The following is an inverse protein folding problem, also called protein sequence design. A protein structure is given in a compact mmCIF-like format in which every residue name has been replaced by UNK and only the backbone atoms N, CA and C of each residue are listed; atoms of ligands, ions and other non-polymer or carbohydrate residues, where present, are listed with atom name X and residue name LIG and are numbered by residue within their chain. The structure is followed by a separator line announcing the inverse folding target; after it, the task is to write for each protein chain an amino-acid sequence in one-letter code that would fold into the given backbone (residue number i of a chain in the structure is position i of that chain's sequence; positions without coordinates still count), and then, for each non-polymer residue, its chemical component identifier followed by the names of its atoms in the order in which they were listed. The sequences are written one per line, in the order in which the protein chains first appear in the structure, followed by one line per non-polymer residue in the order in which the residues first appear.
data_IF_979271547039
#
_entry.id   IF_979271547039
#
_cell.length_a   1.000
_cell.length_b   1.000
_cell.length_c   1.000
_cell.angle_alpha   90.00
_cell.angle_beta   90.00
_cell.angle_gamma   90.00
#
_symmetry.space_group_name_H-M   'P 1'
#
loop_
_entity.id
_entity.type
_entity.pdbx_description
1 polymer ?
#
# COMPACT_ATOMS: atom_id res chain seq x y z
N UNK A 1 9.00 18.05 -6.84
CA UNK A 1 7.64 18.85 -7.17
C UNK A 1 7.33 19.21 -5.89
N UNK A 2 7.14 19.99 -5.16
CA UNK A 2 6.42 20.46 -3.69
C UNK A 2 5.82 19.69 -3.67
N UNK A 3 5.66 18.65 -2.90
CA UNK A 3 4.25 18.39 -2.20
C UNK A 3 3.34 19.35 -1.00
N UNK A 4 2.03 18.98 -1.07
CA UNK A 4 0.65 19.14 -0.45
C UNK A 4 0.67 18.60 0.78
N UNK A 5 1.23 18.78 2.01
CA UNK A 5 0.89 18.15 3.57
C UNK A 5 -0.74 18.70 3.72
N UNK A 6 -0.99 18.38 4.74
CA UNK A 6 -2.44 18.85 5.47
C UNK A 6 -2.13 20.37 6.14
N UNK A 7 -0.70 20.41 6.65
CA UNK A 7 -0.41 21.08 7.51
C UNK A 7 0.58 22.53 6.79
N UNK A 8 1.25 21.85 5.78
CA UNK A 8 1.98 23.23 5.25
C UNK A 8 2.84 22.29 3.61
N UNK A 9 2.81 22.88 2.84
CA UNK A 9 4.14 22.68 1.70
C UNK A 9 5.28 21.81 2.40
N UNK A 10 5.65 20.58 1.32
CA UNK A 10 6.39 20.05 1.82
C UNK A 10 7.45 20.16 1.24
N UNK A 11 8.70 20.95 1.01
CA UNK A 11 9.86 21.13 -0.29
C UNK A 11 10.83 20.01 -0.65
N UNK A 12 10.92 19.89 -1.89
CA UNK A 12 11.94 18.20 -1.79
C UNK A 12 13.39 18.52 -1.84
N UNK A 13 14.05 20.10 -1.62
CA UNK A 13 15.33 20.38 -1.35
C UNK A 13 15.20 20.26 0.12
N UNK A 14 13.93 19.99 1.11
CA UNK A 14 14.44 19.51 2.44
C UNK A 14 15.38 18.58 3.23
N UNK A 15 16.62 18.87 4.38
CA UNK A 15 16.97 17.66 4.77
C UNK A 15 16.34 16.49 5.01
N UNK A 16 15.13 16.72 6.04
CA UNK A 16 14.64 15.35 6.78
C UNK A 16 14.09 14.89 5.57
N UNK A 17 13.77 13.82 6.17
CA UNK A 17 13.40 12.99 5.21
C UNK A 17 11.62 12.64 5.25
N UNK A 18 10.75 13.02 4.11
CA UNK A 18 9.65 12.52 3.98
C UNK A 18 9.23 11.54 2.82
N UNK A 19 7.80 10.84 2.80
CA UNK A 19 7.31 10.11 2.06
C UNK A 19 6.26 9.21 2.34
N UNK A 20 5.19 8.71 1.21
CA UNK A 20 4.11 8.27 2.09
C UNK A 20 3.73 7.11 0.67
N UNK A 21 2.93 6.31 0.99
CA UNK A 21 2.80 4.98 0.93
C UNK A 21 1.27 5.03 -0.65
N UNK A 22 1.91 5.45 -2.05
CA UNK A 22 1.04 5.55 -2.85
C UNK A 22 0.54 3.98 -3.19
N UNK A 23 1.01 2.87 -3.42
CA UNK A 23 0.75 1.40 -3.31
C UNK A 23 1.56 0.53 -3.16
N UNK A 24 0.88 -0.68 -2.61
CA UNK A 24 0.96 -1.74 -2.17
C UNK A 24 0.73 -2.97 -3.15
N UNK A 25 2.29 -4.06 -3.47
CA UNK A 25 1.30 -5.71 -4.22
C UNK A 25 2.33 -6.27 -3.48
N UNK A 26 1.19 -7.48 -2.89
CA UNK A 26 1.35 -8.96 -2.86
C UNK A 26 1.68 -9.92 -3.45
N UNK A 27 2.00 -10.88 -3.22
CA UNK A 27 1.95 -12.34 -3.61
C UNK A 27 3.39 -12.03 -4.75
N UNK A 28 4.41 -11.64 -4.45
CA UNK A 28 5.48 -11.21 -5.37
C UNK A 28 6.28 -12.82 -5.88
N UNK A 29 5.75 -13.59 -4.60
CA UNK A 29 6.27 -14.92 -4.82
C UNK A 29 5.52 -15.20 -4.23
N UNK A 30 4.72 -16.91 -4.77
CA UNK A 30 4.04 -18.07 -4.22
C UNK A 30 4.09 -18.09 -2.92
N UNK A 31 5.86 -18.34 -2.72
CA UNK A 31 6.34 -19.07 -1.49
C UNK A 31 6.34 -18.74 -0.01
N UNK A 32 6.50 -17.00 -0.30
CA UNK A 32 6.92 -16.41 0.87
C UNK A 32 5.65 -15.38 1.19
N UNK A 33 4.74 -15.33 0.49
CA UNK A 33 3.48 -13.89 1.29
C UNK A 33 4.39 -12.53 1.20
N UNK A 34 5.01 -12.50 0.54
CA UNK A 34 6.10 -10.99 0.29
C UNK A 34 5.26 -10.25 -0.30
N UNK A 35 4.96 -9.26 0.22
CA UNK A 35 4.14 -7.73 -0.21
C UNK A 35 5.34 -6.44 0.20
N UNK A 36 4.91 -5.99 -0.63
CA UNK A 36 6.10 -4.73 -0.99
C UNK A 36 5.44 -3.66 -1.09
N UNK A 37 5.26 -2.46 -0.28
CA UNK A 37 5.12 -1.52 -0.20
C UNK A 37 6.01 -0.14 -0.89
N UNK A 38 5.41 0.23 -1.78
CA UNK A 38 6.25 1.76 -2.49
C UNK A 38 5.98 2.83 -2.25
N UNK A 39 6.77 2.94 -1.37
CA UNK A 39 6.97 4.92 -1.03
C UNK A 39 7.74 5.69 -1.63
N UNK A 40 7.08 6.94 -1.64
CA UNK A 40 7.34 8.20 -2.95
C UNK A 40 8.30 9.30 -1.90
N UNK A 41 9.30 8.93 -2.19
CA UNK A 41 10.09 10.08 -1.31
C UNK A 41 9.60 11.44 -1.83
N UNK A 42 9.42 12.38 -1.00
CA UNK A 42 8.89 13.72 -0.95
C UNK A 42 9.91 14.62 -0.48
N UNK A 43 10.62 14.62 0.10
CA UNK A 43 11.67 15.34 0.76
C UNK A 43 12.91 14.60 1.16
N UNK A 44 14.08 15.04 1.34
CA UNK A 44 15.36 14.51 1.77
C UNK A 44 15.75 13.57 1.64
N UNK A 45 16.91 12.59 2.11
CA UNK A 45 17.76 11.35 1.48
C UNK A 45 17.50 10.14 2.80
N UNK A 46 16.89 9.07 1.58
CA UNK A 46 17.11 7.54 2.48
C UNK A 46 18.66 7.23 2.72
N UNK A 47 18.84 6.17 3.23
CA UNK A 47 20.00 5.93 3.95
C UNK A 47 19.67 4.55 4.46
N UNK A 48 20.43 3.41 3.95
CA UNK A 48 20.27 1.86 4.71
C UNK A 48 20.60 1.70 6.35
N UNK A 49 19.45 1.89 7.39
CA UNK A 49 19.25 1.54 8.18
C UNK A 49 19.03 2.68 9.11
N UNK A 50 18.94 3.54 8.87
CA UNK A 50 17.99 5.01 9.03
C UNK A 50 16.52 4.58 10.04
N UNK A 51 15.77 5.31 10.86
CA UNK A 51 14.95 5.02 11.50
C UNK A 51 14.17 6.04 11.13
N UNK A 52 12.57 5.53 10.39
CA UNK A 52 11.54 5.91 10.06
C UNK A 52 10.77 6.02 11.03
N UNK A 53 9.80 6.77 11.36
CA UNK A 53 8.89 7.28 12.11
C UNK A 53 7.22 7.34 10.93
N UNK A 54 6.78 5.73 11.12
CA UNK A 54 4.98 6.17 10.58
C UNK A 54 4.23 6.43 11.61
N UNK A 55 3.56 7.85 10.48
CA UNK A 55 2.63 8.48 11.47
C UNK A 55 1.71 8.34 12.19
N UNK A 56 0.83 7.47 11.11
CA UNK A 56 -0.43 6.48 11.70
C UNK A 56 -0.37 5.95 12.91
N UNK A 57 0.70 5.21 12.77
CA UNK A 57 0.96 4.28 14.15
C UNK A 57 1.40 4.84 15.35
N UNK A 58 2.03 6.24 15.18
CA UNK A 58 3.22 6.85 15.99
C UNK A 58 4.28 5.80 16.66
N UNK A 59 5.09 4.49 15.43
CA UNK A 59 6.02 4.00 15.75
C UNK A 59 7.18 4.40 14.86
N UNK A 60 8.38 4.01 15.41
CA UNK A 60 9.13 4.26 14.82
C UNK A 60 9.68 2.94 14.77
N UNK A 61 10.51 2.59 13.27
CA UNK A 61 11.20 1.46 13.10
C UNK A 61 12.05 1.75 12.07
N UNK A 62 13.66 0.62 11.94
CA UNK A 62 14.65 1.02 11.31
C UNK A 62 14.44 -0.03 9.50
N UNK A 63 15.02 1.10 8.78
CA UNK A 63 14.66 0.41 7.18
C UNK A 63 16.07 0.11 6.37
N UNK A 64 16.28 -0.96 7.01
CA UNK A 64 17.75 -1.64 6.23
C UNK A 64 17.57 -1.88 5.07
N UNK A 65 16.19 -2.85 4.30
CA UNK A 65 16.39 -3.32 3.41
C UNK A 65 15.04 -2.55 2.21
N UNK A 66 15.47 -1.50 2.22
CA UNK A 66 14.77 -0.75 0.99
C UNK A 66 15.15 -1.28 -0.19
N UNK A 67 14.33 -1.41 -1.45
CA UNK A 67 15.02 -1.42 -2.62
C UNK A 67 14.17 -0.60 -3.52
N UNK A 68 15.24 0.18 -4.29
CA UNK A 68 15.31 0.77 -5.22
C UNK A 68 14.73 -0.13 -6.70
N UNK A 69 13.51 0.49 -7.37
CA UNK A 69 13.20 -0.26 -9.02
C UNK A 69 14.22 1.05 -10.19
N UNK A 70 15.05 0.89 -10.40
CA UNK A 70 16.01 1.22 -11.47
C UNK A 70 15.86 0.11 -12.70
N UNK A 71 15.51 0.53 -13.18
CA UNK A 71 14.75 -0.30 -15.24
C UNK A 71 14.04 -1.62 -14.50
N UNK A 72 14.78 -2.75 -15.33
CA UNK A 72 14.38 -4.24 -15.01
C UNK A 72 15.19 -4.43 -13.80
N UNK A 73 15.78 -4.14 -13.32
CA UNK A 73 16.58 -4.60 -11.99
C UNK A 73 15.93 -4.21 -10.62
N UNK A 74 15.91 -5.13 -9.83
CA UNK A 74 15.21 -4.62 -8.53
C UNK A 74 16.80 -4.80 -7.35
N UNK A 75 17.39 -4.04 -7.20
CA UNK A 75 18.62 -3.82 -6.28
C UNK A 75 18.55 -3.10 -4.75
N UNK A 76 19.00 -3.56 -4.09
CA UNK A 76 19.36 -2.80 -2.90
C UNK A 76 20.02 -1.64 -2.91
N UNK A 77 19.27 -0.57 -2.02
CA UNK A 77 19.71 0.55 -2.26
C UNK A 77 20.42 1.10 -1.21
N UNK A 78 21.46 1.85 -1.82
CA UNK A 78 22.63 2.39 -0.97
C UNK A 78 22.23 4.01 -0.60
N UNK A 79 21.54 4.57 -1.64
CA UNK A 79 20.85 5.85 -0.75
C UNK A 79 19.47 6.31 -2.16
N UNK A 80 18.51 6.66 -1.88
CA UNK A 80 17.24 7.59 -2.41
C UNK A 80 17.10 8.72 -2.08
N UNK A 81 16.55 9.82 -3.31
CA UNK A 81 16.23 11.04 -3.16
C UNK A 81 14.82 11.50 -3.18
N UNK A 82 14.57 12.69 -2.72
CA UNK A 82 13.11 13.29 -3.05
C UNK A 82 12.92 12.93 -4.65
N UNK A 83 11.51 12.41 -4.66
CA UNK A 83 11.31 11.86 -6.25
C UNK A 83 11.25 10.17 -6.46
N UNK A 84 12.60 9.91 -5.72
CA UNK A 84 12.60 8.09 -5.67
C UNK A 84 11.29 7.59 -5.62
N UNK A 85 11.32 6.47 -6.07
CA UNK A 85 10.00 5.29 -5.24
C UNK A 85 11.14 3.89 -4.31
N UNK A 86 10.56 3.69 -3.43
CA UNK A 86 11.57 3.05 -2.29
C UNK A 86 10.29 2.25 -2.25
N UNK A 87 10.48 0.64 -2.70
CA UNK A 87 10.03 -0.80 -1.96
C UNK A 87 10.51 -1.25 -0.47
N UNK A 88 9.06 -1.02 0.11
CA UNK A 88 9.66 -1.58 1.69
C UNK A 88 8.76 -2.83 1.90
N UNK A 89 9.53 -3.70 2.37
CA UNK A 89 8.99 -5.10 2.98
C UNK A 89 7.52 -4.66 4.21
N UNK A 90 6.27 -5.49 3.48
CA UNK A 90 5.46 -5.26 4.38
C UNK A 90 4.93 -6.52 4.93
N UNK A 91 4.84 -6.74 5.95
CA UNK A 91 4.09 -7.65 7.15
C UNK A 91 2.90 -6.94 7.44
N UNK A 92 2.25 -6.59 6.87
CA UNK A 92 0.81 -5.97 6.70
C UNK A 92 0.49 -4.62 7.87
N UNK A 93 1.68 -3.89 8.55
CA UNK A 93 1.53 -3.51 9.23
C UNK A 93 2.12 -1.65 8.05
N UNK A 94 1.85 -1.61 7.01
CA UNK A 94 1.76 -0.67 6.16
C UNK A 94 0.75 -0.61 5.43
N UNK A 95 0.03 0.30 5.00
CA UNK A 95 -1.48 0.38 4.18
C UNK A 95 -1.35 1.91 3.42
N UNK A 96 -1.89 1.86 2.18
CA UNK A 96 -2.18 2.85 1.26
C UNK A 96 -2.16 4.46 2.04
N UNK A 97 -1.26 4.93 1.42
CA UNK A 97 -1.77 6.51 2.51
C UNK A 97 -0.90 6.55 3.61
N UNK A 98 -0.12 6.04 4.13
CA UNK A 98 0.71 5.68 5.22
C UNK A 98 1.68 6.74 4.97
N UNK A 99 2.40 7.49 5.91
CA UNK A 99 3.09 8.68 5.79
C UNK A 99 4.31 8.56 6.72
N UNK A 100 5.51 8.38 6.23
CA UNK A 100 6.53 8.43 7.04
C UNK A 100 7.88 9.80 7.22
N UNK A 101 8.59 10.00 8.54
CA UNK A 101 9.08 11.24 8.63
C UNK A 101 10.53 11.01 9.36
N UNK A 102 10.62 11.38 9.46
CA UNK A 102 11.93 11.61 10.78
C UNK A 102 11.68 12.16 12.24
N UNK A 103 10.19 12.42 12.50
CA UNK A 103 9.66 11.97 13.67
C UNK A 103 8.42 13.26 13.53
N UNK A 104 8.42 14.13 12.58
CA UNK A 104 7.30 15.10 12.47
C UNK A 104 5.64 14.74 11.93
N UNK A 105 5.07 15.19 12.78
CA UNK A 105 3.44 14.89 12.22
C UNK A 105 3.03 15.70 10.77
N UNK A 106 3.43 14.53 9.98
CA UNK A 106 2.56 15.12 8.71
C UNK A 106 1.75 14.18 7.68
N UNK A 107 0.90 14.78 7.55
CA UNK A 107 -0.58 14.08 6.74
C UNK A 107 -0.40 14.19 5.08
N UNK A 108 0.28 13.78 4.05
CA UNK A 108 -0.05 14.44 2.83
C UNK A 108 -1.65 13.62 2.18
N UNK A 109 -2.07 14.82 1.36
CA UNK A 109 -3.34 14.53 0.90
C UNK A 109 -2.76 13.41 -0.22
N UNK A 110 -3.10 12.42 0.39
CA UNK A 110 -2.84 10.64 -0.42
C UNK A 110 -3.40 10.71 -1.47
N UNK A 111 -3.42 9.38 -2.21
CA UNK A 111 -4.05 8.44 -3.01
C UNK A 111 -5.55 8.15 -2.50
N UNK A 112 -6.48 9.67 -3.51
CA UNK A 112 -7.71 9.82 -3.03
C UNK A 112 -8.36 7.92 -3.54
N UNK A 113 -9.06 8.20 -2.65
CA UNK A 113 -10.04 6.98 -2.35
C UNK A 113 -11.70 6.78 -3.49
N UNK A 114 -11.38 6.97 -4.80
CA UNK A 114 -12.34 6.68 -5.76
C UNK A 114 -13.64 6.36 -5.13
N UNK A 115 -14.97 7.18 -5.33
CA UNK A 115 -16.22 6.21 -5.30
C UNK A 115 -16.37 5.18 -6.29
N UNK A 116 -16.84 3.94 -6.26
CA UNK A 116 -16.98 2.89 -6.90
C UNK A 116 -18.24 3.24 -7.66
N UNK A 117 -18.04 3.04 -9.20
CA UNK A 117 -19.13 3.09 -10.00
C UNK A 117 -20.05 1.80 -9.88
N UNK A 118 -18.85 0.61 -9.89
CA UNK A 118 -19.65 -1.16 -10.28
C UNK A 118 -19.86 -1.65 -9.05
N UNK A 119 -20.88 -2.76 -9.03
CA UNK A 119 -20.81 -3.47 -7.27
C UNK A 119 -21.31 -4.64 -7.91
N UNK A 120 -20.82 -5.50 -7.11
CA UNK A 120 -21.03 -6.88 -7.47
C UNK A 120 -21.00 -7.95 -6.39
N UNK A 121 -21.90 -8.75 -6.13
CA UNK A 121 -21.77 -9.31 -4.63
C UNK A 121 -21.49 -10.28 -5.12
N UNK A 122 -20.16 -11.15 -3.94
CA UNK A 122 -19.46 -12.48 -3.86
C UNK A 122 -20.14 -13.57 -3.69
N UNK A 123 -20.00 -14.27 -4.64
CA UNK A 123 -21.13 -15.51 -3.91
C UNK A 123 -20.15 -16.66 -3.82
N UNK A 124 -19.82 -17.81 -3.10
CA UNK A 124 -19.34 -18.71 -3.00
C UNK A 124 -20.27 -19.93 -3.43
N UNK A 125 -19.44 -21.12 -4.13
CA UNK A 125 -20.01 -22.67 -4.57
C UNK A 125 -20.19 -23.27 -3.37
N UNK A 126 -18.97 -23.49 -3.20
CA UNK A 126 -18.86 -24.17 -1.49
C UNK A 126 -18.80 -23.36 -0.45
N UNK A 127 -20.06 -23.23 0.22
CA UNK A 127 -19.35 -23.13 1.76
C UNK A 127 -18.38 -23.46 2.76
N UNK A 128 -17.40 -23.95 2.97
CA UNK A 128 -16.39 -24.45 3.85
C UNK A 128 -15.82 -23.66 3.22
N UNK A 129 -15.34 -22.84 2.29
CA UNK A 129 -14.18 -21.95 1.80
C UNK A 129 -14.60 -20.16 2.80
N UNK A 130 -15.43 -20.35 2.90
CA UNK A 130 -15.91 -18.89 3.79
C UNK A 130 -14.85 -18.19 4.24
N UNK A 131 -14.22 -18.89 5.17
CA UNK A 131 -12.70 -18.46 5.94
C UNK A 131 -11.89 -17.87 5.06
N UNK A 132 -11.34 -18.90 4.13
CA UNK A 132 -10.77 -18.56 2.86
C UNK A 132 -10.47 -17.46 2.42
N UNK A 133 -11.84 -17.28 1.64
CA UNK A 133 -12.46 -16.14 1.09
C UNK A 133 -12.42 -14.76 1.75
N UNK A 134 -13.04 -14.77 3.23
CA UNK A 134 -13.04 -14.14 3.81
C UNK A 134 -11.32 -13.09 3.71
N UNK A 135 -10.11 -14.28 3.60
CA UNK A 135 -9.05 -13.93 4.31
C UNK A 135 -8.54 -13.92 2.35
N UNK A 136 -8.46 -14.34 1.31
CA UNK A 136 -8.70 -13.75 0.26
C UNK A 136 -8.96 -12.06 -0.42
N UNK A 137 -10.18 -11.49 0.36
CA UNK A 137 -11.06 -10.38 -0.06
C UNK A 137 -10.20 -9.55 0.83
N UNK A 138 -9.56 -9.49 1.86
CA UNK A 138 -8.80 -8.51 3.05
C UNK A 138 -7.53 -8.61 2.22
N UNK A 139 -6.99 -9.43 1.69
CA UNK A 139 -5.63 -9.31 1.05
C UNK A 139 -5.62 -8.32 0.00
N UNK A 140 -7.00 -8.74 -0.56
CA UNK A 140 -7.14 -7.77 -1.84
C UNK A 140 -7.53 -6.54 -1.46
N UNK A 141 -8.35 -6.30 -0.44
CA UNK A 141 -8.59 -5.00 -0.15
C UNK A 141 -7.24 -3.66 0.50
N UNK A 142 -6.26 -4.95 0.98
CA UNK A 142 -5.10 -4.19 1.33
C UNK A 142 -4.30 -3.58 0.38
N UNK A 143 -4.09 -4.40 -0.96
CA UNK A 143 -3.61 -3.89 -1.97
C UNK A 143 -4.07 -2.59 -2.95
N UNK A 144 -5.41 -2.54 -2.60
CA UNK A 144 -6.54 -1.23 -3.18
C UNK A 144 -6.42 -2.09 -4.46
N UNK A 145 -7.00 -3.54 -4.71
CA UNK A 145 -7.13 -3.65 -6.03
C UNK A 145 -8.99 -3.69 -6.33
N UNK A 146 -9.12 -3.81 -5.34
CA UNK A 146 -10.68 -3.06 -5.67
C UNK A 146 -11.31 -2.81 -3.97
N UNK A 147 -12.90 -2.08 -3.63
CA UNK A 147 -13.00 -1.83 -2.52
C UNK A 147 -14.25 -2.82 -2.34
N UNK A 148 -13.89 -3.23 -1.21
CA UNK A 148 -14.68 -4.82 -0.06
C UNK A 148 -15.22 -3.78 0.86
N UNK A 149 -17.09 -4.36 0.59
CA UNK A 149 -18.22 -3.69 1.58
C UNK A 149 -18.90 -4.84 2.40
N UNK A 150 -19.38 -5.07 3.28
CA UNK A 150 -20.02 -5.59 3.88
C UNK A 150 -20.91 -4.68 4.60
N UNK A 151 -22.21 -5.05 3.96
CA UNK A 151 -23.42 -4.71 4.60
C UNK A 151 -23.62 -5.05 5.99
N UNK A 152 -24.56 -3.96 7.00
CA UNK A 152 -24.65 -4.17 8.27
C UNK A 152 -25.75 -5.01 8.42
N UNK A 153 -26.50 -5.85 7.25
CA UNK A 153 -27.43 -6.50 7.88
C UNK A 153 -27.05 -7.74 6.22
N UNK A 154 -26.87 -9.03 7.05
CA UNK A 154 -26.62 -10.14 6.44
C UNK A 154 -25.42 -10.09 6.11
N UNK A 155 -24.45 -11.65 5.60
CA UNK A 155 -22.54 -11.59 5.54
C UNK A 155 -22.41 -11.54 4.57
N UNK A 156 -22.89 -10.93 3.15
CA UNK A 156 -22.48 -11.41 1.83
C UNK A 156 -21.18 -10.30 1.76
N UNK A 157 -20.37 -10.41 1.02
CA UNK A 157 -19.53 -9.37 0.46
C UNK A 157 -19.97 -8.65 -1.30
N UNK A 158 -19.39 -7.35 -1.03
CA UNK A 158 -19.55 -7.09 -1.91
C UNK A 158 -18.67 -5.97 -2.31
N UNK A 159 -17.95 -6.11 -3.94
CA UNK A 159 -17.08 -5.96 -4.51
C UNK A 159 -17.26 -4.78 -5.13
N UNK A 160 -16.90 -3.67 -4.73
CA UNK A 160 -16.79 -2.40 -5.27
C UNK A 160 -15.95 -2.08 -6.61
N UNK A 161 -15.86 -1.74 -7.50
CA UNK A 161 -14.62 -1.41 -8.67
C UNK A 161 -14.95 0.19 -9.89
N UNK A 162 -13.88 0.65 -9.89
CA UNK A 162 -14.17 1.60 -11.03
C UNK A 162 -14.30 1.38 -12.51
N UNK A 163 -13.56 0.16 -12.50
CA UNK A 163 -13.55 -0.66 -13.74
C UNK A 163 -14.31 -1.83 -13.88
N UNK A 164 -14.48 -2.66 -14.52
CA UNK A 164 -15.19 -3.99 -14.81
C UNK A 164 -13.95 -4.81 -14.79
N UNK A 165 -12.95 -4.85 -15.64
CA UNK A 165 -11.58 -5.50 -15.21
C UNK A 165 -11.29 -5.54 -13.82
N UNK A 166 -11.52 -5.25 -12.97
CA UNK A 166 -11.21 -5.32 -11.44
C UNK A 166 -11.86 -6.14 -10.80
N UNK A 167 -13.35 -6.97 -10.98
CA UNK A 167 -13.47 -8.00 -10.64
C UNK A 167 -13.07 -9.48 -11.63
N UNK A 168 -12.73 -9.56 -12.80
CA UNK A 168 -11.80 -10.58 -12.88
C UNK A 168 -10.45 -10.85 -12.84
N UNK A 169 -9.44 -9.70 -12.37
CA UNK A 169 -8.57 -9.94 -11.76
C UNK A 169 -9.00 -10.42 -10.01
N UNK A 170 -10.10 -9.84 -9.14
CA UNK A 170 -10.28 -10.13 -8.13
C UNK A 170 -10.90 -11.51 -8.23
N UNK A 171 -11.32 -12.02 -9.30
CA UNK A 171 -11.54 -13.65 -9.31
C UNK A 171 -10.50 -14.66 -9.74
N UNK A 172 -9.94 -13.97 -10.63
CA UNK A 172 -8.76 -14.94 -10.67
C UNK A 172 -7.64 -14.77 -9.46
N UNK A 173 -7.09 -14.03 -8.87
CA UNK A 173 -6.44 -14.14 -7.67
C UNK A 173 -6.75 -14.90 -6.34
N UNK A 174 -8.02 -14.86 -6.27
CA UNK A 174 -9.05 -15.71 -5.27
C UNK A 174 -8.80 -17.46 -5.99
N UNK A 175 -8.64 -17.25 -7.29
CA UNK A 175 -8.79 -19.07 -7.75
C UNK A 175 -7.32 -19.59 -7.42
N UNK A 176 -6.44 -18.58 -7.67
CA UNK A 176 -4.81 -18.52 -7.38
C UNK A 176 -4.39 -18.82 -6.09
N UNK A 177 -4.83 -18.44 -5.22
CA UNK A 177 -4.91 -18.79 -3.83
C UNK A 177 -5.77 -19.62 -3.13
#
# INVERSE_FOLDING_TARGET
RAQWSTTRTVEPVETSLSGFVFKIQANLDPQHHDRMAFVRLCSGRYQPGMRWFQVRTGRSFKVADARTFFANARSQTDSAVAGDILGLPNHGTIQIGDVFTEGEQLSFAGVPNFAPEWFRRVILDDPLRSKTLARGLQELAEEGAAQFFRPLIGQDWIVGAIGPLQFDVVAARLADE
#
